data_IF_992751945280
#
_entry.id   IF_992751945280
#
_cell.length_a   1.000
_cell.length_b   1.000
_cell.length_c   1.000
_cell.angle_alpha   90.00
_cell.angle_beta   90.00
_cell.angle_gamma   90.00
#
_symmetry.space_group_name_H-M   'P 1'
#
loop_
_entity.id
_entity.type
_entity.pdbx_description
1 polymer ?
#
# COMPACT_ATOMS: atom_id res chain seq x y z
N UNK A 1 -31.95 17.79 13.25
CA UNK A 1 -31.02 16.73 14.22
C UNK A 1 -30.47 16.12 12.54
N UNK A 2 -29.14 16.78 12.38
CA UNK A 2 -28.49 16.23 11.51
C UNK A 2 -27.37 14.89 11.96
N UNK A 3 -27.82 14.29 11.59
CA UNK A 3 -27.04 12.82 11.98
C UNK A 3 -25.49 12.87 11.56
N UNK A 4 -25.24 13.46 10.61
CA UNK A 4 -23.68 13.82 9.53
C UNK A 4 -23.10 14.36 10.69
N UNK A 5 -23.49 15.46 11.31
CA UNK A 5 -22.56 16.67 12.31
C UNK A 5 -22.29 15.84 13.55
N UNK A 6 -23.60 14.86 14.05
CA UNK A 6 -22.72 14.18 15.67
C UNK A 6 -21.48 12.97 15.29
N UNK A 7 -21.56 12.43 14.37
CA UNK A 7 -21.40 11.79 13.86
C UNK A 7 -19.34 11.94 13.19
N UNK A 8 -19.63 13.25 13.09
CA UNK A 8 -18.45 14.11 11.92
C UNK A 8 -18.09 14.34 13.40
N UNK A 9 -18.18 15.37 14.43
CA UNK A 9 -17.62 15.80 15.35
C UNK A 9 -16.70 14.57 16.52
N UNK A 10 -17.77 13.34 16.38
CA UNK A 10 -16.87 12.49 17.50
C UNK A 10 -16.14 11.59 17.14
N UNK A 11 -16.39 11.76 15.83
CA UNK A 11 -15.02 10.43 14.54
C UNK A 11 -13.56 11.52 14.71
N UNK A 12 -13.83 12.57 14.66
CA UNK A 12 -13.04 14.08 14.60
C UNK A 12 -12.08 14.14 15.63
N UNK A 13 -12.87 14.06 16.67
CA UNK A 13 -12.28 13.99 18.27
C UNK A 13 -11.36 13.01 18.66
N UNK A 14 -11.87 11.94 18.39
CA UNK A 14 -11.55 10.56 18.78
C UNK A 14 -9.87 10.21 17.73
N UNK A 15 -10.11 10.56 16.32
CA UNK A 15 -9.03 10.25 15.73
C UNK A 15 -7.84 11.83 16.70
N UNK A 16 -8.39 13.22 16.66
CA UNK A 16 -7.19 13.86 17.20
C UNK A 16 -6.58 13.02 18.47
N UNK A 17 -7.91 12.61 19.06
CA UNK A 17 -6.82 12.38 20.91
C UNK A 17 -6.35 10.65 20.42
N UNK A 18 -6.39 10.05 19.24
CA UNK A 18 -5.92 9.22 18.96
C UNK A 18 -6.57 7.85 19.71
N UNK A 19 -7.74 8.54 19.88
CA UNK A 19 -8.73 7.16 20.62
C UNK A 19 -9.89 6.47 20.26
N UNK A 20 -9.45 6.45 18.96
CA UNK A 20 -10.06 5.77 18.36
C UNK A 20 -9.74 3.93 17.80
N UNK A 21 -10.35 2.90 18.60
CA UNK A 21 -10.15 1.69 17.84
C UNK A 21 -9.75 1.78 16.37
N UNK A 22 -9.72 2.64 15.80
CA UNK A 22 -9.43 2.80 13.72
C UNK A 22 -7.75 2.33 13.76
N UNK A 23 -7.98 0.24 12.54
CA UNK A 23 -6.52 0.31 12.80
C UNK A 23 -6.03 1.15 11.88
N UNK A 24 -5.36 2.49 12.24
CA UNK A 24 -4.46 3.46 11.39
C UNK A 24 -3.80 2.85 10.37
N UNK A 25 -3.71 1.32 10.05
CA UNK A 25 -2.91 0.73 8.70
C UNK A 25 -4.36 0.21 8.15
N UNK A 26 -5.46 0.07 8.35
CA UNK A 26 -6.18 -0.13 7.26
C UNK A 26 -6.91 1.47 6.87
N UNK A 27 -7.10 1.98 7.39
CA UNK A 27 -7.34 3.80 7.09
C UNK A 27 -6.45 4.28 6.15
N UNK A 28 -5.04 4.32 6.35
CA UNK A 28 -3.88 4.33 5.25
C UNK A 28 -4.10 3.84 4.52
N UNK A 29 -4.39 2.38 4.49
CA UNK A 29 -4.29 1.79 3.04
C UNK A 29 -5.70 2.10 1.73
N UNK A 30 -7.11 2.03 3.13
CA UNK A 30 -7.86 2.65 2.34
C UNK A 30 -7.70 4.37 1.49
N UNK A 31 -6.87 5.37 2.18
CA UNK A 31 -6.70 6.20 1.64
C UNK A 31 -5.71 6.13 -0.04
N UNK A 32 -4.77 5.09 0.78
CA UNK A 32 -3.90 4.80 -0.67
C UNK A 32 -5.08 4.27 -1.87
N UNK A 33 -5.67 3.31 -1.36
CA UNK A 33 -6.93 2.45 -2.39
C UNK A 33 -7.48 3.68 -3.20
N UNK A 34 -7.82 4.91 -3.01
CA UNK A 34 -8.63 6.06 -3.03
C UNK A 34 -8.17 6.91 -4.24
N UNK A 35 -6.45 6.88 -3.45
CA UNK A 35 -5.95 7.79 -4.42
C UNK A 35 -5.36 6.94 -5.70
N UNK A 36 -4.58 5.90 -5.82
CA UNK A 36 -4.50 4.89 -6.56
C UNK A 36 -6.20 4.87 -7.57
N UNK A 37 -7.11 4.85 -7.48
CA UNK A 37 -7.98 4.70 -7.99
C UNK A 37 -8.23 6.43 -8.77
N UNK A 38 -8.06 7.25 -7.79
CA UNK A 38 -8.20 8.60 -8.65
C UNK A 38 -7.50 8.56 -9.49
N UNK A 39 -6.29 8.24 -9.37
CA UNK A 39 -5.16 8.17 -10.65
C UNK A 39 -5.45 7.53 -11.81
N UNK A 40 -6.53 6.25 -11.43
CA UNK A 40 -6.98 5.12 -12.91
C UNK A 40 -6.63 4.44 -12.19
N UNK A 41 -5.89 3.81 -11.63
CA UNK A 41 -5.23 2.48 -11.27
C UNK A 41 -6.44 1.16 -11.32
N UNK A 42 -6.62 0.27 -12.01
CA UNK A 42 -7.11 -0.67 -11.69
C UNK A 42 -6.27 -1.20 -10.34
N UNK A 43 -7.10 -1.74 -9.02
CA UNK A 43 -6.38 -2.56 -7.61
C UNK A 43 -6.27 -4.06 -7.55
N UNK A 44 -5.47 -4.30 -7.44
CA UNK A 44 -5.48 -5.89 -7.35
C UNK A 44 -4.23 -6.22 -6.35
N UNK A 45 -5.23 -6.78 -5.29
CA UNK A 45 -4.28 -7.21 -4.29
C UNK A 45 -3.92 -8.82 -3.73
N UNK A 46 -2.85 -9.07 -3.63
CA UNK A 46 -1.94 -10.36 -3.82
C UNK A 46 -1.95 -11.06 -1.99
N UNK A 47 -2.77 -12.26 -2.16
CA UNK A 47 -2.30 -13.19 -0.96
C UNK A 47 -2.04 -14.16 -1.00
N UNK A 48 -0.94 -15.13 -0.74
CA UNK A 48 -0.54 -16.29 -0.86
C UNK A 48 -0.56 -16.86 0.83
N UNK A 49 -1.73 -17.33 0.95
CA UNK A 49 -1.74 -18.23 2.59
C UNK A 49 -1.42 -19.75 2.92
N UNK A 50 0.10 -20.33 1.92
CA UNK A 50 0.41 -21.15 1.77
C UNK A 50 0.68 -21.81 3.43
N UNK A 51 -0.04 -23.01 3.43
CA UNK A 51 -0.20 -23.80 4.73
C UNK A 51 1.12 -24.98 5.47
N UNK A 52 1.78 -25.07 3.75
CA UNK A 52 3.09 -25.90 4.12
C UNK A 52 4.75 -25.48 3.67
N UNK A 53 4.71 -24.10 3.13
CA UNK A 53 6.15 -23.09 3.35
C UNK A 53 5.88 -21.66 3.73
N UNK A 54 6.62 -21.45 5.04
CA UNK A 54 6.58 -20.17 4.73
C UNK A 54 7.25 -19.23 4.15
N UNK A 55 8.13 -19.50 3.29
CA UNK A 55 8.56 -18.43 2.40
C UNK A 55 7.54 -18.23 1.30
N UNK A 56 6.85 -19.05 0.88
CA UNK A 56 5.38 -18.86 -0.29
C UNK A 56 4.46 -18.26 0.39
N UNK A 57 4.48 -17.56 2.02
CA UNK A 57 3.27 -17.16 2.80
C UNK A 57 4.01 -15.87 2.21
N UNK A 58 3.10 -14.99 1.60
CA UNK A 58 3.35 -13.15 1.21
C UNK A 58 2.16 -12.61 1.15
N UNK A 59 2.20 -11.42 1.69
CA UNK A 59 0.77 -10.53 1.79
C UNK A 59 1.34 -9.01 0.46
N UNK A 60 0.87 -8.65 0.03
CA UNK A 60 1.13 -7.75 -0.73
C UNK A 60 -0.30 -6.69 -0.99
N UNK A 61 -0.07 -5.50 -0.90
CA UNK A 61 -1.15 -4.75 -0.25
C UNK A 61 -1.88 -4.17 -1.83
N UNK A 62 -0.82 -4.07 -2.64
CA UNK A 62 -1.72 -3.14 -4.07
C UNK A 62 -1.09 -3.85 -5.10
N UNK A 63 -1.52 -4.29 -5.68
CA UNK A 63 -0.66 -4.21 -7.21
C UNK A 63 -1.10 -3.25 -8.81
N UNK A 64 -0.41 -2.51 -9.22
CA UNK A 64 -0.70 -1.92 -10.44
C UNK A 64 -0.10 -1.91 -12.13
N UNK A 65 -0.72 -1.87 -12.42
CA UNK A 65 -0.55 -1.92 -13.95
C UNK A 65 0.60 -0.90 -14.43
N UNK A 66 1.75 -0.96 -15.46
CA UNK A 66 1.88 0.23 -15.65
C UNK A 66 0.90 0.62 -16.98
N UNK A 67 0.85 2.15 -16.98
CA UNK A 67 0.66 2.69 -18.03
C UNK A 67 0.58 2.36 -20.03
N UNK A 68 1.99 1.81 -19.81
CA UNK A 68 2.37 0.99 -20.88
C UNK A 68 2.70 -0.45 -20.69
N UNK A 69 1.90 -1.60 -21.33
CA UNK A 69 2.02 -2.85 -21.07
C UNK A 69 3.20 -3.38 -22.34
N UNK A 70 4.16 -3.69 -21.53
CA UNK A 70 5.17 -4.61 -22.87
C UNK A 70 5.41 -6.27 -22.45
N UNK A 71 6.00 -6.87 -23.25
CA UNK A 71 6.38 -8.46 -23.29
C UNK A 71 6.60 -8.53 -21.67
N UNK A 72 7.36 -7.73 -20.06
CA UNK A 72 7.70 -8.05 -19.26
C UNK A 72 7.81 -6.62 -18.31
N UNK A 73 7.79 -7.29 -17.27
CA UNK A 73 7.84 -6.18 -16.06
C UNK A 73 6.56 -4.60 -16.58
N UNK A 74 5.56 -5.81 -16.06
CA UNK A 74 4.30 -4.62 -16.06
C UNK A 74 3.75 -4.44 -14.90
N UNK A 75 4.21 -5.03 -14.10
CA UNK A 75 3.12 -4.63 -12.48
C UNK A 75 4.01 -4.49 -11.60
N UNK A 76 3.43 -3.19 -11.01
CA UNK A 76 4.43 -2.51 -9.75
C UNK A 76 3.95 -2.79 -8.23
N UNK A 77 3.99 -4.02 -8.04
CA UNK A 77 3.79 -3.84 -6.07
C UNK A 77 4.12 -2.99 -5.03
N UNK A 78 2.94 -2.88 -4.83
CA UNK A 78 3.08 -1.44 -3.59
C UNK A 78 2.40 -1.87 -2.28
N UNK A 79 3.62 -1.51 -1.17
CA UNK A 79 3.02 -1.96 0.11
C UNK A 79 2.87 -0.47 0.83
N UNK A 80 1.92 -0.59 1.91
CA UNK A 80 1.64 0.97 2.32
C UNK A 80 2.24 0.30 3.88
N UNK A 81 2.30 1.51 4.43
CA UNK A 81 3.45 1.43 5.39
C UNK A 81 2.68 2.63 6.70
N UNK A 82 1.87 2.62 7.85
CA UNK A 82 1.36 3.59 8.34
C UNK A 82 2.29 3.86 9.55
N UNK A 83 3.06 2.73 9.93
CA UNK A 83 3.75 3.16 11.16
C UNK A 83 5.48 3.33 11.12
N UNK A 84 6.25 3.52 12.00
CA UNK A 84 7.81 4.08 11.79
C UNK A 84 8.03 2.56 11.77
N UNK A 85 8.36 1.31 12.01
CA UNK A 85 8.62 0.19 12.16
C UNK A 85 7.75 -0.89 11.44
N UNK A 86 8.33 -1.41 10.35
CA UNK A 86 7.76 -2.20 9.44
C UNK A 86 8.95 -2.80 8.83
N UNK A 87 8.79 -4.34 8.39
CA UNK A 87 9.47 -5.68 7.30
C UNK A 87 9.00 -5.03 6.24
N UNK A 88 9.82 -5.37 5.06
CA UNK A 88 9.41 -5.52 3.81
C UNK A 88 9.53 -7.22 3.52
N UNK A 89 9.34 -8.13 4.32
CA UNK A 89 9.62 -9.69 4.28
C UNK A 89 8.11 -9.86 2.96
N UNK A 90 7.52 -9.40 2.70
CA UNK A 90 6.48 -10.19 1.77
C UNK A 90 6.84 -9.29 0.32
N UNK A 91 7.00 -8.30 0.21
CA UNK A 91 7.78 -7.60 -0.99
C UNK A 91 8.89 -7.76 -1.43
N UNK A 92 9.93 -8.04 -0.54
CA UNK A 92 11.13 -8.91 -0.81
C UNK A 92 11.01 -10.38 -1.35
N UNK A 93 10.36 -11.06 -0.92
CA UNK A 93 9.56 -12.32 -1.56
C UNK A 93 9.17 -12.23 -2.59
N UNK A 94 7.96 -11.86 -2.94
CA UNK A 94 7.59 -11.26 -4.20
C UNK A 94 8.37 -10.97 -5.34
N UNK A 95 8.97 -9.74 -5.05
CA UNK A 95 10.59 -9.42 -6.04
C UNK A 95 11.35 -10.84 -5.99
N UNK A 96 11.87 -11.17 -5.62
CA UNK A 96 12.84 -12.78 -5.48
C UNK A 96 11.79 -13.82 -6.30
N UNK A 97 10.71 -14.28 -5.90
CA UNK A 97 9.90 -15.02 -6.95
C UNK A 97 9.28 -14.80 -7.87
N UNK A 98 9.03 -13.37 -8.43
CA UNK A 98 8.12 -12.16 -9.59
C UNK A 98 8.93 -11.60 -10.12
N UNK A 99 10.53 -11.15 -10.09
CA UNK A 99 10.88 -9.96 -10.69
C UNK A 99 10.67 -10.04 -12.40
N UNK A 100 10.90 -11.02 -13.04
CA UNK A 100 10.82 -11.04 -14.02
C UNK A 100 9.45 -10.63 -14.60
N UNK A 101 8.50 -10.60 -14.02
CA UNK A 101 7.25 -9.79 -14.46
C UNK A 101 6.90 -8.65 -13.61
N UNK A 102 8.08 -8.22 -12.53
CA UNK A 102 7.48 -6.64 -11.90
C UNK A 102 8.20 -5.90 -12.67
N UNK A 103 7.81 -4.75 -12.57
CA UNK A 103 8.24 -3.26 -12.60
C UNK A 103 8.96 -3.01 -11.48
N UNK A 104 8.29 -1.79 -11.16
CA UNK A 104 8.96 -0.50 -9.75
C UNK A 104 8.49 -0.88 -8.53
N UNK A 105 9.20 -2.06 -7.92
CA UNK A 105 8.21 -1.69 -6.54
C UNK A 105 8.42 -0.87 -5.79
N UNK A 106 7.14 -0.17 -5.13
CA UNK A 106 6.47 0.78 -4.38
C UNK A 106 6.99 0.62 -2.56
N UNK A 107 7.40 1.39 -1.79
CA UNK A 107 6.58 1.24 -0.47
C UNK A 107 5.72 3.06 -0.40
N UNK A 108 5.00 3.20 0.30
CA UNK A 108 3.99 4.44 0.54
C UNK A 108 4.25 4.45 1.97
N UNK A 109 5.07 5.88 2.52
CA UNK A 109 5.00 5.54 3.78
C UNK A 109 5.11 7.37 4.16
N UNK A 110 5.26 7.58 5.45
CA UNK A 110 5.34 8.87 6.29
C UNK A 110 6.36 9.54 5.53
N UNK A 111 7.20 9.45 5.54
CA UNK A 111 9.01 9.63 5.40
C UNK A 111 9.42 10.37 4.17
N UNK A 112 10.31 10.76 3.90
CA UNK A 112 11.10 11.44 2.43
C UNK A 112 11.00 10.17 1.39
N UNK A 113 10.99 10.49 0.37
CA UNK A 113 11.28 10.01 -0.51
C UNK A 113 12.58 9.70 -0.92
N UNK A 114 12.84 7.90 -1.06
CA UNK A 114 14.30 7.12 -1.62
C UNK A 114 14.14 6.27 -2.18
N UNK A 115 15.46 5.73 -2.76
CA UNK A 115 15.41 4.47 -3.40
C UNK A 115 16.31 3.63 -2.92
N UNK A 116 15.98 2.57 -2.72
CA UNK A 116 17.21 1.71 -1.83
C UNK A 116 16.67 0.26 -2.05
N UNK A 117 17.87 -0.44 -2.21
CA UNK A 117 18.16 -2.12 -3.19
C UNK A 117 16.68 -2.22 -3.93
N UNK A 118 16.58 -1.44 -4.96
CA UNK A 118 16.06 -1.30 -6.19
C UNK A 118 14.54 -1.11 -5.90
N UNK A 119 13.89 -0.36 -4.87
CA UNK A 119 12.85 -0.32 -4.22
C UNK A 119 12.46 1.58 -3.96
N UNK A 120 11.37 1.96 -4.42
CA UNK A 120 11.20 3.39 -4.55
C UNK A 120 9.99 3.46 -3.11
N UNK A 121 10.49 4.14 -2.41
CA UNK A 121 9.59 4.90 -1.49
C UNK A 121 9.35 5.91 -1.51
N UNK A 122 7.72 6.44 -1.50
CA UNK A 122 7.65 7.68 -1.81
C UNK A 122 6.35 7.99 -0.46
N UNK A 123 6.51 9.48 -0.11
CA UNK A 123 5.60 9.70 0.80
C UNK A 123 3.91 9.22 0.32
N UNK A 124 3.36 9.11 1.61
CA UNK A 124 1.78 8.72 1.01
C UNK A 124 1.12 9.48 0.24
N UNK A 125 1.05 10.60 0.11
CA UNK A 125 0.55 12.21 -0.55
C UNK A 125 1.41 12.40 -1.95
N UNK A 126 2.55 11.36 -2.31
CA UNK A 126 2.95 11.60 -4.05
C UNK A 126 2.22 10.27 -4.72
N UNK A 127 1.07 9.02 -3.70
CA UNK A 127 0.16 8.18 -4.52
C UNK A 127 -0.64 8.12 -5.64
N UNK A 128 -1.01 9.87 -5.79
CA UNK A 128 -1.38 10.41 -7.02
C UNK A 128 -0.49 10.17 -7.98
N UNK A 129 0.36 9.95 -8.21
CA UNK A 129 1.98 10.31 -9.29
C UNK A 129 2.67 9.02 -9.84
N UNK A 130 1.85 7.96 -8.83
CA UNK A 130 1.95 6.81 -9.67
C UNK A 130 0.93 6.62 -10.56
#
# INVERSE_FOLDING_TARGET
FDERGIVSADLYRKLMFDKLEVNEGMLVENIVAQMLRAAGHKLYFFSNSSRTSADDRMEIDFLIAKPVTTSRHNISPIEVKSGQRYTLNSLRKCIAKYGSRLSTPYVLHDKDVKTEDGIVYLPLYMTPLL
#
